data_IF_949047691004
#
_entry.id   IF_949047691004
#
_cell.length_a   1.000
_cell.length_b   1.000
_cell.length_c   1.000
_cell.angle_alpha   90.00
_cell.angle_beta   90.00
_cell.angle_gamma   90.00
#
_symmetry.space_group_name_H-M   'P 1'
#
loop_
_entity.id
_entity.type
_entity.pdbx_description
1 polymer ?
#
# COMPACT_ATOMS: atom_id res chain seq x y z
N UNK A 1 -10.35 -4.65 -20.87
CA UNK A 1 -10.65 -3.68 -21.32
C UNK A 1 -9.54 -3.20 -20.40
N UNK A 2 -8.57 -2.18 -20.65
CA UNK A 2 -7.52 -1.46 -19.86
C UNK A 2 -7.76 -1.22 -18.46
N UNK A 3 -6.89 -1.69 -17.94
CA UNK A 3 -7.02 -0.94 -16.25
C UNK A 3 -6.34 0.50 -16.21
N UNK A 4 -6.89 0.97 -15.17
CA UNK A 4 -6.50 2.37 -14.76
C UNK A 4 -5.15 2.59 -14.91
N UNK A 5 -4.21 1.45 -14.35
CA UNK A 5 -3.14 1.05 -14.60
C UNK A 5 -2.36 0.94 -15.60
N UNK A 6 -2.74 0.45 -16.71
CA UNK A 6 -2.27 0.11 -18.02
C UNK A 6 -2.51 1.70 -18.96
N UNK A 7 -3.40 2.37 -18.19
CA UNK A 7 -2.94 4.23 -18.65
C UNK A 7 -2.27 4.95 -18.06
N UNK A 8 -1.28 4.27 -17.35
CA UNK A 8 -0.41 4.97 -16.20
C UNK A 8 0.65 4.20 -16.42
N UNK A 9 1.01 3.01 -17.09
CA UNK A 9 2.29 2.06 -17.34
C UNK A 9 3.61 3.22 -17.41
N UNK A 10 4.68 2.46 -17.13
CA UNK A 10 5.48 3.41 -16.96
C UNK A 10 6.66 3.28 -18.08
N UNK A 11 7.29 4.24 -18.90
CA UNK A 11 8.71 4.48 -19.23
C UNK A 11 9.47 4.67 -19.02
N UNK A 12 10.90 4.84 -18.15
CA UNK A 12 11.89 4.92 -17.86
C UNK A 12 12.04 6.41 -17.18
N UNK A 13 12.48 6.04 -15.74
CA UNK A 13 12.69 6.99 -14.77
C UNK A 13 12.72 8.52 -14.75
N UNK A 14 11.82 8.80 -13.78
CA UNK A 14 12.05 9.45 -12.68
C UNK A 14 10.23 9.34 -12.01
N UNK A 15 10.32 8.67 -10.88
CA UNK A 15 8.93 8.62 -10.21
C UNK A 15 8.12 9.86 -9.58
N UNK A 16 8.85 10.68 -9.75
CA UNK A 16 8.47 12.13 -8.95
C UNK A 16 7.93 13.06 -9.93
N UNK A 17 8.83 12.52 -11.19
CA UNK A 17 8.64 13.92 -12.33
C UNK A 17 7.28 12.74 -12.82
N UNK A 18 7.25 11.84 -13.07
CA UNK A 18 5.92 11.30 -13.96
C UNK A 18 5.10 11.53 -12.77
N UNK A 19 5.04 11.32 -11.18
CA UNK A 19 3.76 11.85 -10.46
C UNK A 19 3.54 13.25 -10.68
N UNK A 20 3.96 14.24 -11.02
CA UNK A 20 3.95 15.44 -11.44
C UNK A 20 3.67 15.61 -12.74
N UNK A 21 3.59 15.22 -14.09
CA UNK A 21 2.80 15.34 -15.44
C UNK A 21 1.79 14.56 -15.06
N UNK A 22 1.35 13.56 -13.76
CA UNK A 22 -0.18 12.62 -13.93
C UNK A 22 -0.64 12.86 -13.14
N UNK A 23 -0.43 13.82 -12.00
CA UNK A 23 -0.85 14.44 -10.40
C UNK A 23 -2.59 14.75 -10.82
N UNK A 24 -2.69 15.36 -11.97
CA UNK A 24 -4.10 16.21 -12.46
C UNK A 24 -5.28 14.76 -12.64
N UNK A 25 -4.76 13.67 -13.58
CA UNK A 25 -5.12 12.69 -14.02
C UNK A 25 -5.61 11.18 -12.28
N UNK A 26 -4.76 11.29 -11.57
CA UNK A 26 -4.41 10.83 -10.24
C UNK A 26 -5.38 11.40 -9.33
N UNK A 27 -5.57 12.41 -9.16
CA UNK A 27 -6.83 13.28 -8.67
C UNK A 27 -8.08 12.83 -8.41
N UNK A 28 -7.91 12.55 -9.40
CA UNK A 28 -9.51 11.94 -10.10
C UNK A 28 -9.88 10.31 -9.80
N UNK A 29 -8.81 10.02 -8.89
CA UNK A 29 -9.30 8.33 -9.23
C UNK A 29 -9.96 8.47 -7.31
N UNK A 30 -10.82 7.37 -7.58
CA UNK A 30 -11.45 6.84 -6.89
C UNK A 30 -11.36 5.60 -6.03
N UNK A 31 -11.64 5.24 -4.99
CA UNK A 31 -11.77 4.02 -4.84
C UNK A 31 -12.55 2.97 -5.18
N UNK A 32 -13.64 3.62 -4.76
CA UNK A 32 -14.99 3.05 -6.25
C UNK A 32 -14.87 2.80 -7.43
N UNK A 33 -14.10 3.44 -8.03
CA UNK A 33 -13.48 3.31 -9.63
C UNK A 33 -12.81 2.63 -9.56
N UNK A 34 -11.64 2.42 -8.87
CA UNK A 34 -10.49 1.17 -8.75
C UNK A 34 -11.06 -0.35 -8.41
N UNK A 35 -11.70 -0.33 -7.29
CA UNK A 35 -12.93 -1.74 -7.24
C UNK A 35 -13.52 -2.09 -8.24
N UNK A 36 -14.71 -1.49 -8.52
CA UNK A 36 -15.18 -1.50 -9.83
C UNK A 36 -14.46 -2.38 -11.73
N UNK A 37 -13.44 -1.66 -11.89
CA UNK A 37 -12.73 -1.66 -12.75
C UNK A 37 -11.99 -2.62 -12.86
N UNK A 38 -11.27 -3.01 -11.63
CA UNK A 38 -10.90 -4.02 -11.59
C UNK A 38 -11.10 -5.68 -11.83
N UNK A 39 -10.20 -5.96 -12.94
CA UNK A 39 -10.12 -7.49 -13.17
C UNK A 39 -9.59 -8.73 -12.00
N UNK A 40 -8.56 -7.82 -11.28
CA UNK A 40 -7.64 -9.05 -10.17
C UNK A 40 -7.96 -8.66 -8.97
N UNK A 41 -9.35 -8.96 -8.80
CA UNK A 41 -9.88 -8.80 -7.32
C UNK A 41 -10.19 -10.49 -7.05
N UNK A 42 -9.26 -10.74 -5.95
CA UNK A 42 -8.90 -11.91 -5.35
C UNK A 42 -9.59 -11.89 -3.72
N UNK A 43 -9.95 -13.09 -3.08
CA UNK A 43 -10.28 -12.94 -1.79
C UNK A 43 -8.57 -14.44 -1.35
N UNK A 44 -8.24 -14.40 -2.08
CA UNK A 44 -6.75 -15.23 -1.97
C UNK A 44 -5.77 -14.32 -1.62
N UNK A 45 -5.56 -13.72 -0.30
CA UNK A 45 -4.39 -12.91 -0.29
C UNK A 45 -3.16 -13.89 -0.56
N UNK A 46 -1.79 -13.36 -0.94
CA UNK A 46 -0.94 -13.92 -0.56
C UNK A 46 0.22 -12.97 -0.19
N UNK A 47 1.11 -13.61 0.82
CA UNK A 47 2.05 -12.76 1.43
C UNK A 47 3.19 -11.79 0.64
N UNK A 48 3.26 -10.65 0.79
CA UNK A 48 4.91 -10.32 -0.37
C UNK A 48 4.14 -9.49 -1.62
N UNK A 49 2.94 -9.87 -1.79
CA UNK A 49 2.29 -8.91 -2.91
C UNK A 49 1.60 -7.41 -2.03
N UNK A 50 0.78 -6.49 -2.88
CA UNK A 50 0.39 -5.45 -2.43
C UNK A 50 -0.74 -5.27 -2.72
N UNK A 51 -1.90 -4.88 -1.53
CA UNK A 51 -3.34 -5.10 -2.03
C UNK A 51 -3.95 -4.11 -1.71
N UNK A 52 -5.10 -3.68 -2.18
CA UNK A 52 -6.18 -2.31 -1.45
C UNK A 52 -7.22 -3.32 -1.61
N UNK A 53 -8.43 -2.58 -0.44
CA UNK A 53 -9.24 -3.58 -0.11
C UNK A 53 -10.12 -2.34 0.88
N UNK A 54 -11.46 -2.52 1.16
CA UNK A 54 -12.18 -1.92 1.93
C UNK A 54 -12.30 -2.49 3.21
N UNK A 55 -12.07 -1.52 4.36
CA UNK A 55 -11.85 -2.29 5.69
C UNK A 55 -12.65 -1.26 6.84
N UNK A 56 -13.16 -2.31 7.67
CA UNK A 56 -13.68 -1.14 8.70
C UNK A 56 -13.06 -2.24 10.23
N UNK A 57 -12.18 -0.65 10.76
CA UNK A 57 -11.50 -1.03 11.82
C UNK A 57 -12.45 -2.03 12.94
N UNK A 58 -12.19 -3.07 13.43
CA UNK A 58 -12.67 -3.56 15.12
C UNK A 58 -12.40 -2.45 16.29
N UNK A 59 -11.83 -1.43 16.48
CA UNK A 59 -11.28 -0.54 17.16
C UNK A 59 -11.75 0.85 17.04
N UNK A 60 -12.44 1.25 15.90
CA UNK A 60 -12.88 2.80 15.10
C UNK A 60 -13.39 3.27 16.15
N UNK A 61 -14.12 3.44 17.27
CA UNK A 61 -14.29 4.25 18.36
C UNK A 61 -13.00 4.54 19.19
N UNK A 62 -11.70 3.99 19.21
CA UNK A 62 -11.15 3.97 20.27
C UNK A 62 -9.58 4.74 19.30
N UNK A 63 -9.63 3.67 18.28
CA UNK A 63 -8.68 4.43 17.03
C UNK A 63 -8.28 6.18 17.32
N UNK A 64 -7.17 6.83 17.33
CA UNK A 64 -7.16 8.16 17.12
C UNK A 64 -7.40 8.50 15.46
N UNK A 65 -6.95 7.63 14.43
CA UNK A 65 -7.06 7.65 13.21
C UNK A 65 -6.94 6.75 12.51
N UNK A 66 -7.59 6.32 11.27
CA UNK A 66 -7.30 4.84 10.48
C UNK A 66 -7.53 4.94 9.45
N UNK A 67 -7.15 4.09 8.07
CA UNK A 67 -7.55 4.05 7.03
C UNK A 67 -8.79 3.09 6.55
N UNK A 68 -9.96 3.70 5.99
CA UNK A 68 -10.68 2.91 5.25
C UNK A 68 -10.51 2.42 4.16
N UNK A 69 -9.50 2.64 3.37
CA UNK A 69 -9.08 1.73 1.98
C UNK A 69 -7.37 1.42 1.79
N UNK A 70 -7.24 0.91 2.83
CA UNK A 70 -5.42 0.19 2.68
C UNK A 70 -5.10 0.23 1.94
N UNK A 71 -3.72 0.71 1.56
CA UNK A 71 -2.59 0.15 -0.08
C UNK A 71 -2.01 -0.99 0.98
N UNK A 72 -2.03 -2.05 1.39
CA UNK A 72 -1.21 -2.85 2.59
C UNK A 72 -0.18 -3.89 1.66
N UNK A 73 1.18 -4.27 1.92
CA UNK A 73 2.12 -5.23 2.17
C UNK A 73 1.80 -6.46 3.49
N UNK A 74 0.86 -7.27 2.70
CA UNK A 74 1.17 -8.00 4.01
C UNK A 74 2.52 -9.05 4.24
N UNK A 75 3.00 -8.82 5.47
CA UNK A 75 4.10 -9.40 6.00
C UNK A 75 4.18 -10.80 7.02
N UNK A 76 3.01 -10.97 7.65
CA UNK A 76 2.76 -12.34 8.27
C UNK A 76 1.43 -12.50 8.57
N UNK A 77 1.22 -13.82 8.79
CA UNK A 77 -0.44 -14.57 8.72
C UNK A 77 -0.47 -14.86 10.12
N UNK A 78 -1.63 -14.50 10.71
CA UNK A 78 -2.33 -14.93 11.69
C UNK A 78 -3.49 -15.26 11.71
N UNK A 79 -3.77 -16.21 12.74
CA UNK A 79 -5.56 -16.91 12.62
C UNK A 79 -6.07 -16.51 11.69
N UNK A 80 -6.69 -15.21 12.69
CA UNK A 80 -7.68 -14.39 12.85
C UNK A 80 -7.10 -12.99 11.61
N UNK A 81 -6.21 -13.64 10.58
CA UNK A 81 -6.16 -12.07 10.05
C UNK A 81 -4.57 -12.02 9.39
N UNK A 82 -3.92 -10.93 9.67
CA UNK A 82 -2.61 -10.64 8.73
C UNK A 82 -2.00 -9.19 9.25
N UNK A 83 -0.48 -9.51 9.81
CA UNK A 83 0.29 -7.97 10.02
C UNK A 83 0.70 -7.75 8.69
N UNK A 84 -0.05 -6.35 8.45
CA UNK A 84 0.78 -5.52 6.95
C UNK A 84 1.01 -4.41 6.99
N UNK A 85 1.91 -4.05 5.87
CA UNK A 85 2.53 -2.60 5.87
C UNK A 85 1.98 -1.76 5.23
N UNK A 86 0.95 -0.87 5.33
CA UNK A 86 0.36 0.06 4.88
C UNK A 86 0.53 1.57 4.81
N UNK A 87 0.77 1.69 3.37
CA UNK A 87 2.00 2.85 2.53
C UNK A 87 0.76 4.15 3.00
N UNK A 88 -0.04 3.90 2.65
CA UNK A 88 -0.64 5.23 3.11
C UNK A 88 -0.32 6.30 3.98
N UNK A 89 0.14 5.82 5.14
CA UNK A 89 0.54 5.98 6.52
C UNK A 89 1.91 6.99 6.47
N UNK A 90 2.37 6.66 5.63
CA UNK A 90 4.01 7.53 5.24
C UNK A 90 3.35 8.59 3.63
N UNK A 91 4.34 9.72 3.41
CA UNK A 91 4.12 10.46 2.34
C UNK A 91 4.81 10.01 1.45
N UNK A 92 4.25 10.34 0.15
CA UNK A 92 4.66 9.39 -1.31
C UNK A 92 6.04 9.72 -0.90
N UNK A 93 6.96 10.44 -1.03
CA UNK A 93 8.35 10.65 -1.47
C UNK A 93 8.99 8.97 0.11
N UNK A 94 8.18 9.03 0.98
CA UNK A 94 8.95 8.13 1.89
C UNK A 94 8.09 6.81 1.73
N UNK A 95 6.92 6.71 1.00
CA UNK A 95 6.65 5.69 0.26
C UNK A 95 7.68 4.62 -0.88
N UNK A 96 7.92 5.47 -1.96
CA UNK A 96 8.99 5.23 -2.76
C UNK A 96 10.01 5.01 -1.89
N UNK A 97 11.22 5.35 -0.87
CA UNK A 97 11.93 4.75 -0.55
C UNK A 97 12.14 3.73 0.74
N UNK A 98 10.74 3.42 1.51
CA UNK A 98 10.16 2.16 2.09
C UNK A 98 10.40 1.04 0.69
N UNK A 99 9.01 1.11 -0.55
CA UNK A 99 9.25 0.36 -1.95
C UNK A 99 10.22 0.05 -2.57
N UNK A 100 11.22 0.70 -2.51
CA UNK A 100 13.01 0.96 -2.89
C UNK A 100 13.34 -0.19 -1.89
N UNK A 101 13.43 0.09 -0.95
CA UNK A 101 14.38 -1.10 -0.06
C UNK A 101 13.56 -2.31 0.23
N UNK A 102 12.18 -2.34 -0.10
CA UNK A 102 11.44 -3.64 0.12
C UNK A 102 11.68 -4.81 -1.37
N UNK A 103 11.79 -3.60 -2.29
CA UNK A 103 11.86 -4.48 -3.49
C UNK A 103 13.47 -5.23 -4.07
N UNK A 104 14.57 -4.72 -3.41
CA UNK A 104 15.12 -5.67 -3.33
C UNK A 104 15.33 -6.78 -2.92
N UNK A 105 14.60 -7.04 -1.92
CA UNK A 105 14.18 -8.44 -1.37
C UNK A 105 12.95 -8.87 -1.60
N UNK A 106 13.03 -9.39 -2.86
CA UNK A 106 12.25 -10.05 -4.02
C UNK A 106 12.39 -11.34 -4.49
N UNK A 107 11.73 -12.36 -3.91
CA UNK A 107 12.30 -13.78 -4.93
C UNK A 107 12.76 -14.15 -6.43
N UNK A 108 12.15 -12.92 -6.95
CA UNK A 108 12.85 -12.67 -8.49
C UNK A 108 12.97 -11.54 -9.00
N UNK A 109 13.40 -11.04 -10.14
CA UNK A 109 13.32 -9.63 -10.62
C UNK A 109 12.66 -9.52 -12.20
N UNK A 110 11.36 -10.29 -12.20
CA UNK A 110 10.79 -10.09 -13.36
C UNK A 110 10.00 -8.88 -13.34
N UNK A 111 9.39 -8.90 -11.83
CA UNK A 111 8.18 -7.97 -11.88
C UNK A 111 6.57 -8.42 -12.77
N UNK A 112 6.67 -9.77 -12.46
CA UNK A 112 5.21 -10.41 -13.18
C UNK A 112 4.38 -10.78 -11.91
N UNK A 113 3.17 -11.83 -12.14
CA UNK A 113 2.62 -12.28 -11.38
C UNK A 113 2.93 -13.12 -10.24
N UNK A 114 3.79 -13.76 -10.92
CA UNK A 114 4.66 -14.45 -9.40
C UNK A 114 5.74 -13.74 -8.73
N UNK A 115 6.03 -12.54 -8.93
CA UNK A 115 6.89 -11.75 -7.77
C UNK A 115 6.29 -11.61 -6.57
N UNK A 116 7.03 -11.66 -5.82
CA UNK A 116 6.44 -11.34 -4.45
C UNK A 116 7.68 -10.83 -3.38
N UNK A 117 7.68 -9.84 -2.49
CA UNK A 117 8.55 -9.15 -1.64
C UNK A 117 8.84 -10.57 -0.33
N UNK A 118 9.81 -10.81 -0.27
CA UNK A 118 10.66 -11.70 0.65
C UNK A 118 10.57 -11.06 2.23
N UNK A 119 9.71 -10.08 2.62
CA UNK A 119 10.11 -9.42 3.62
C UNK A 119 9.32 -10.15 4.84
N UNK A 120 10.02 -9.75 6.01
CA UNK A 120 9.52 -10.17 7.16
C UNK A 120 9.90 -9.23 8.44
N UNK A 121 9.09 -9.27 9.39
CA UNK A 121 8.90 -8.43 10.51
C UNK A 121 10.42 -8.28 11.14
N UNK A 122 11.23 -9.30 11.22
CA UNK A 122 12.26 -9.81 11.83
C UNK A 122 13.47 -8.75 10.73
N UNK A 123 13.49 -8.69 9.40
CA UNK A 123 14.43 -8.18 8.66
C UNK A 123 13.96 -6.59 8.83
N UNK A 124 12.47 -6.21 8.71
CA UNK A 124 12.55 -5.07 8.66
C UNK A 124 13.25 -4.09 10.03
N UNK A 125 12.77 -4.92 11.41
CA UNK A 125 13.23 -4.83 12.86
C UNK A 125 15.00 -4.34 12.83
N UNK A 126 15.56 -5.48 12.25
CA UNK A 126 17.20 -5.61 12.26
C UNK A 126 18.35 -4.35 11.43
N UNK A 127 17.51 -3.41 10.32
CA UNK A 127 17.82 -2.33 10.14
C UNK A 127 17.31 -0.98 10.10
N UNK A 128 18.09 0.03 10.25
CA UNK A 128 18.22 1.13 10.30
C UNK A 128 17.57 2.20 9.00
N UNK A 129 17.65 1.04 8.08
CA UNK A 129 17.20 1.58 6.73
C UNK A 129 16.23 1.45 6.30
N UNK A 130 15.05 1.13 6.91
CA UNK A 130 13.65 0.24 6.91
C UNK A 130 13.10 1.15 7.94
N UNK A 131 13.44 1.97 8.52
CA UNK A 131 12.79 2.95 9.83
C UNK A 131 11.47 3.14 9.58
N UNK A 132 11.24 3.37 8.14
CA UNK A 132 10.10 4.20 7.51
C UNK A 132 8.79 2.94 7.49
N UNK A 133 8.83 2.07 7.73
CA UNK A 133 7.94 0.87 7.94
C UNK A 133 6.98 0.94 9.42
N UNK A 134 7.78 1.65 10.50
CA UNK A 134 7.00 1.38 11.69
C UNK A 134 5.37 2.25 11.75
N UNK A 135 5.53 3.25 11.33
CA UNK A 135 4.23 4.18 11.12
C UNK A 135 3.14 3.32 10.15
N UNK A 136 3.86 2.51 9.35
CA UNK A 136 2.65 1.70 7.92
C UNK A 136 2.12 0.32 8.77
N UNK A 137 3.35 -0.26 9.92
CA UNK A 137 3.09 -1.26 10.33
C UNK A 137 1.10 -1.40 11.20
N UNK A 138 0.48 -2.44 10.39
CA UNK A 138 -0.95 -2.49 10.89
C UNK A 138 -1.43 -3.94 10.88
N UNK A 139 -2.35 -4.13 11.92
CA UNK A 139 -3.06 -5.35 11.89
C UNK A 139 -4.39 -5.31 11.68
N UNK A 140 -4.72 -6.47 10.45
CA UNK A 140 -5.48 -6.61 9.59
C UNK A 140 -6.63 -7.88 10.25
N UNK A 141 -7.98 -7.83 10.62
CA UNK A 141 -8.40 -8.58 11.25
C UNK A 141 -9.63 -9.22 9.88
N UNK A 142 -9.19 -10.85 9.54
CA UNK A 142 -10.02 -11.22 8.31
C UNK A 142 -11.40 -10.68 8.31
N UNK A 143 -12.37 -10.96 9.68
CA UNK A 143 -13.42 -10.69 9.63
C UNK A 143 -14.34 -9.20 9.37
N UNK A 144 -12.83 -7.88 9.46
CA UNK A 144 -13.28 -6.77 9.59
C UNK A 144 -12.82 -6.13 7.88
N UNK A 145 -12.55 -7.27 6.89
CA UNK A 145 -12.35 -6.68 5.66
C UNK A 145 -13.87 -6.96 4.63
N UNK A 146 -13.82 -5.64 4.27
CA UNK A 146 -15.49 -5.62 3.28
C UNK A 146 -15.65 -5.84 2.28
N UNK A 147 -14.08 -6.01 1.55
CA UNK A 147 -14.41 -6.18 -0.20
C UNK A 147 -13.00 -7.53 -0.37
N UNK A 148 -13.48 -7.82 -1.77
CA UNK A 148 -12.31 -8.98 -2.24
C UNK A 148 -11.46 -7.68 -2.30
N UNK A 149 -9.83 -8.21 -2.03
CA UNK A 149 -8.77 -7.97 -2.14
C UNK A 149 -8.38 -7.64 -4.09
N UNK A 150 -7.66 -6.45 -4.17
CA UNK A 150 -7.37 -5.61 -5.11
C UNK A 150 -5.99 -5.89 -5.85
N UNK A 151 -5.52 -7.10 -5.98
CA UNK A 151 -4.31 -7.40 -6.06
C UNK A 151 -3.18 -6.41 -7.37
N UNK A 152 -2.63 -5.85 -6.96
CA UNK A 152 -1.41 -4.62 -7.79
C UNK A 152 -0.76 -5.32 -8.44
N UNK A 153 -0.69 -5.67 -9.57
CA UNK A 153 0.65 -6.74 -10.26
C UNK A 153 1.82 -5.57 -9.92
N UNK A 154 3.26 -6.74 -9.69
CA UNK A 154 4.20 -6.01 -9.40
C UNK A 154 4.59 -5.15 -10.08
N UNK A 155 4.42 -4.62 -11.78
CA UNK A 155 4.63 -3.80 -12.31
C UNK A 155 4.13 -2.84 -12.47
N UNK A 156 2.97 -2.37 -11.31
CA UNK A 156 1.91 -1.50 -10.84
C UNK A 156 2.23 -1.42 -9.72
N UNK A 157 3.58 -1.59 -8.42
CA UNK A 157 3.73 -1.04 -7.28
C UNK A 157 3.72 0.04 -7.22
N UNK A 158 5.43 0.64 -8.02
CA UNK A 158 5.39 2.22 -8.16
C UNK A 158 4.40 3.07 -8.09
N UNK A 159 3.50 2.95 -9.18
CA UNK A 159 2.42 3.69 -9.58
C UNK A 159 1.62 3.89 -8.66
N UNK A 160 1.30 2.45 -7.89
CA UNK A 160 -0.12 2.39 -6.88
C UNK A 160 0.87 2.87 -5.78
N UNK A 161 1.55 3.34 -5.18
CA UNK A 161 1.88 3.93 -4.15
C UNK A 161 1.81 5.56 -4.31
N UNK A 162 1.73 6.33 -5.06
CA UNK A 162 1.43 7.22 -5.68
C UNK A 162 -0.31 7.79 -5.70
N UNK A 163 -1.23 6.83 -5.94
CA UNK A 163 -2.70 6.93 -5.82
C UNK A 163 -3.26 7.97 -4.55
N UNK A 164 -3.87 8.82 -4.73
CA UNK A 164 -4.18 9.65 -3.75
C UNK A 164 -5.55 8.69 -3.32
N UNK A 165 -5.74 7.60 -2.83
CA UNK A 165 -6.66 6.76 -2.95
C UNK A 165 -6.67 6.30 -1.49
N UNK A 166 -6.35 6.98 -0.68
CA UNK A 166 -6.11 6.72 1.28
C UNK A 166 -7.38 7.38 1.61
N UNK A 167 -8.11 6.31 2.41
CA UNK A 167 -9.42 7.17 3.33
C UNK A 167 -9.55 7.29 4.58
N UNK A 168 -8.22 8.02 5.22
CA UNK A 168 -8.46 8.12 6.47
C UNK A 168 -9.36 8.64 7.18
N UNK A 169 -9.66 8.57 8.18
CA UNK A 169 -10.79 8.58 9.31
C UNK A 169 -10.75 9.77 10.86
N UNK A 170 -11.02 10.29 11.07
CA UNK A 170 -10.83 11.26 12.47
C UNK A 170 -9.30 12.26 12.08
N UNK A 171 -8.43 11.88 11.11
CA UNK A 171 -8.15 13.06 10.67
C UNK A 171 -7.49 13.29 9.35
N UNK A 172 -7.01 14.04 7.85
CA UNK A 172 -6.63 14.36 6.81
C UNK A 172 -5.50 13.89 6.97
N UNK A 173 -5.34 13.16 5.73
CA UNK A 173 -3.87 12.69 5.53
C UNK A 173 -2.56 13.13 5.64
N UNK A 174 -2.85 15.28 5.74
CA UNK A 174 -1.51 15.48 5.97
C UNK A 174 -0.88 15.72 7.58
N UNK A 175 -2.23 15.44 8.20
CA UNK A 175 -2.01 15.20 9.88
C UNK A 175 -1.16 13.75 9.93
N UNK A 176 -1.93 12.74 9.21
CA UNK A 176 -1.55 11.49 9.55
C UNK A 176 0.08 11.42 8.98
N UNK A 177 0.82 12.16 8.50
CA UNK A 177 1.78 11.59 7.66
C UNK A 177 3.11 12.73 8.67
N UNK A 178 2.35 14.01 9.24
CA UNK A 178 2.69 14.68 9.65
C UNK A 178 3.10 13.90 11.26
N UNK A 179 2.59 13.11 11.98
CA UNK A 179 2.40 12.39 13.03
C UNK A 179 3.25 10.80 12.52
N UNK A 180 3.27 10.55 11.66
CA UNK A 180 4.29 9.65 11.34
C UNK A 180 5.51 10.05 10.47
N UNK A 181 5.91 11.12 10.76
CA UNK A 181 7.71 11.88 10.04
C UNK A 181 8.38 11.57 12.01
N UNK A 182 6.76 12.26 12.83
CA UNK A 182 7.38 12.33 13.80
C UNK A 182 7.81 11.09 14.84
N UNK A 183 7.11 9.94 14.51
CA UNK A 183 7.34 8.76 15.01
C UNK A 183 9.08 8.23 14.15
N UNK A 184 9.70 9.17 13.13
CA UNK A 184 11.02 8.64 12.62
C UNK A 184 12.18 9.56 12.98
N UNK A 185 11.73 10.93 13.39
CA UNK A 185 12.99 11.47 14.26
C UNK A 185 13.40 10.69 15.44
#
# INVERSE_FOLDING_TARGET
MATIFDNLKQAGQNAIAWLRQNAAKLSSVTPTELMRDADNKTNNMQMGKMYMFHYDPKHKTKLPYYDTFPLVIPIEKYSDGFLGLNMHYLAPKLRLNLLEGLMTITNNKSMNENTRMMVTYNMLNSTKKHRYFKPTLKRYLATHVQSQFLNIKADEWETAIFLPVEQFVKKNKKAVWKLSEELLS
#
